data_IF_217212786405
#
_entry.id   IF_217212786405
#
_cell.length_a   1.000
_cell.length_b   1.000
_cell.length_c   1.000
_cell.angle_alpha   90.00
_cell.angle_beta   90.00
_cell.angle_gamma   90.00
#
_symmetry.space_group_name_H-M   'P 1'
#
loop_
_entity.id
_entity.type
_entity.pdbx_description
1 polymer ?
#
# COMPACT_ATOMS: atom_id res chain seq x y z
N UNK A 1 22.93 -17.25 -2.66
CA UNK A 1 21.78 -16.31 -1.89
C UNK A 1 22.18 -15.36 -3.07
N UNK A 2 20.93 -14.00 -3.00
CA UNK A 2 21.02 -13.19 -3.70
C UNK A 2 21.86 -11.97 -2.79
N UNK A 3 22.41 -11.32 -3.82
CA UNK A 3 22.79 -9.60 -3.38
C UNK A 3 22.13 -8.50 -3.64
N UNK A 4 22.13 -7.71 -2.46
CA UNK A 4 21.52 -6.25 -2.87
C UNK A 4 22.26 -5.64 -3.82
N UNK A 5 23.00 -5.82 -4.44
CA UNK A 5 23.55 -5.23 -5.48
C UNK A 5 22.84 -6.15 -7.36
N UNK A 6 23.11 -7.05 -7.39
CA UNK A 6 22.72 -8.02 -7.93
C UNK A 6 21.19 -7.49 -8.29
N UNK A 7 20.48 -7.75 -7.43
CA UNK A 7 18.74 -7.44 -7.17
C UNK A 7 18.45 -5.49 -7.85
N UNK A 8 19.32 -4.89 -7.11
CA UNK A 8 19.10 -3.52 -7.51
C UNK A 8 19.39 -3.23 -9.22
N UNK A 9 20.79 -4.34 -9.78
CA UNK A 9 20.78 -4.24 -10.82
C UNK A 9 19.88 -4.54 -11.97
N UNK A 10 19.47 -5.51 -11.63
CA UNK A 10 18.35 -6.30 -12.57
C UNK A 10 16.95 -5.21 -12.30
N UNK A 11 16.29 -4.83 -10.98
CA UNK A 11 15.32 -4.11 -10.77
C UNK A 11 15.44 -2.32 -11.77
N UNK A 12 16.71 -1.94 -11.58
CA UNK A 12 17.40 -1.22 -12.25
C UNK A 12 17.04 -1.30 -13.91
N UNK A 13 17.62 -2.23 -14.60
CA UNK A 13 17.70 -3.00 -15.74
C UNK A 13 16.27 -3.54 -16.28
N UNK A 14 15.03 -3.25 -15.60
CA UNK A 14 13.51 -4.11 -15.43
C UNK A 14 12.75 -2.31 -15.70
N UNK A 15 13.81 -1.38 -14.91
CA UNK A 15 12.68 -0.38 -15.16
C UNK A 15 12.84 0.56 -16.28
N UNK A 16 14.36 0.33 -16.41
CA UNK A 16 14.54 0.93 -17.47
C UNK A 16 14.24 0.72 -18.78
N UNK A 17 13.96 -0.52 -18.78
CA UNK A 17 13.45 -1.12 -20.42
C UNK A 17 11.72 -0.55 -20.66
N UNK A 18 11.34 -0.50 -19.62
CA UNK A 18 9.89 0.53 -19.88
C UNK A 18 9.83 1.70 -19.42
N UNK A 19 10.67 2.67 -18.98
CA UNK A 19 10.80 3.54 -18.16
C UNK A 19 9.38 4.50 -18.17
N UNK A 20 8.82 4.82 -19.10
CA UNK A 20 7.88 5.90 -18.87
C UNK A 20 6.44 5.08 -18.56
N UNK A 21 6.21 3.53 -18.97
CA UNK A 21 5.11 3.01 -18.17
C UNK A 21 5.13 2.52 -17.00
N UNK A 22 6.65 2.40 -16.40
CA UNK A 22 6.96 2.09 -15.02
C UNK A 22 6.83 3.46 -14.46
N UNK A 23 6.89 4.81 -14.75
CA UNK A 23 6.41 5.62 -14.29
C UNK A 23 5.23 6.08 -13.84
N UNK A 24 4.73 5.91 -14.70
CA UNK A 24 2.59 6.09 -14.91
C UNK A 24 2.15 4.89 -14.14
N UNK A 25 2.77 3.49 -13.84
CA UNK A 25 2.16 2.58 -13.16
C UNK A 25 2.40 2.62 -11.73
N UNK A 26 4.04 3.56 -11.49
CA UNK A 26 4.31 3.62 -9.82
C UNK A 26 3.33 5.02 -9.55
N UNK A 27 3.08 6.13 -10.80
CA UNK A 27 2.66 6.99 -10.00
C UNK A 27 0.85 6.28 -9.60
N UNK A 28 0.20 5.98 -10.35
CA UNK A 28 -0.98 5.44 -10.12
C UNK A 28 -0.99 4.59 -8.83
N UNK A 29 0.49 3.54 -8.69
CA UNK A 29 0.39 2.82 -6.89
C UNK A 29 0.84 3.96 -5.75
N UNK A 30 1.56 4.78 -6.22
CA UNK A 30 2.12 5.35 -5.03
C UNK A 30 0.32 6.18 -4.90
N UNK A 31 0.17 7.27 -5.92
CA UNK A 31 -0.96 7.76 -5.59
C UNK A 31 -2.61 7.02 -4.73
N UNK A 32 -2.46 5.82 -5.20
CA UNK A 32 -3.51 5.48 -4.78
C UNK A 32 -3.45 4.70 -3.84
N UNK A 33 -2.57 3.67 -3.44
CA UNK A 33 -1.87 3.07 -2.54
C UNK A 33 -1.09 3.75 -1.52
N UNK A 34 0.22 3.98 -1.91
CA UNK A 34 1.40 4.94 -1.53
C UNK A 34 0.57 6.25 -0.44
N UNK A 35 -0.44 6.77 -0.74
CA UNK A 35 -1.15 7.58 -0.11
C UNK A 35 -1.22 8.14 1.60
N UNK A 36 -0.29 7.69 2.10
CA UNK A 36 -0.25 8.59 3.57
C UNK A 36 0.80 9.97 3.36
N UNK A 37 0.00 10.72 3.34
CA UNK A 37 0.67 12.18 3.93
C UNK A 37 1.53 12.79 2.40
N UNK A 38 1.01 13.16 1.89
CA UNK A 38 1.64 14.57 1.68
C UNK A 38 0.66 15.70 1.18
N UNK A 39 -0.14 16.56 2.23
CA UNK A 39 -0.56 17.61 1.64
C UNK A 39 0.40 18.83 1.30
N UNK A 40 0.19 19.24 0.38
CA UNK A 40 0.74 20.88 -0.31
C UNK A 40 -0.44 21.67 0.29
N UNK A 41 0.29 22.33 1.56
CA UNK A 41 -0.52 23.43 2.26
C UNK A 41 -0.53 24.25 1.43
N UNK A 42 -1.65 24.71 0.35
CA UNK A 42 -1.93 26.11 0.00
C UNK A 42 -1.94 27.00 1.30
N UNK A 43 -0.40 27.83 1.38
CA UNK A 43 -0.58 29.02 2.02
C UNK A 43 -1.10 30.10 1.41
N UNK A 44 -2.77 30.68 1.66
CA UNK A 44 -3.07 31.86 1.69
C UNK A 44 -2.61 32.42 3.03
N UNK A 45 -2.48 33.62 2.71
CA UNK A 45 -2.45 34.27 4.10
C UNK A 45 -3.75 34.56 4.43
N UNK A 46 -4.45 33.74 5.25
CA UNK A 46 -6.05 34.69 6.41
C UNK A 46 -5.55 34.51 7.41
N UNK A 47 -5.74 35.51 8.25
CA UNK A 47 -5.22 35.36 9.80
C UNK A 47 -6.70 34.73 10.11
N UNK A 48 -7.18 34.11 10.24
CA UNK A 48 -7.69 33.51 11.35
C UNK A 48 -7.57 31.85 11.65
N UNK A 49 -6.92 31.69 13.21
CA UNK A 49 -6.50 30.45 13.78
C UNK A 49 -7.83 29.55 13.90
N UNK A 50 -7.21 28.09 13.15
CA UNK A 50 -8.64 27.11 13.19
C UNK A 50 -8.07 25.94 13.21
N UNK A 51 -7.59 25.48 14.39
CA UNK A 51 -6.79 23.95 14.52
C UNK A 51 -8.05 23.03 13.79
N UNK A 52 -7.18 22.37 12.37
CA UNK A 52 -8.08 21.33 11.71
C UNK A 52 -7.38 20.09 11.98
N UNK A 53 -7.86 18.69 12.40
CA UNK A 53 -7.04 17.80 12.20
C UNK A 53 -7.56 16.98 10.73
N UNK A 54 -6.77 16.46 9.78
CA UNK A 54 -7.09 16.38 8.52
C UNK A 54 -6.79 14.55 8.42
N UNK A 55 -8.35 14.02 8.33
CA UNK A 55 -7.86 12.62 7.34
C UNK A 55 -8.10 13.19 6.21
N UNK A 56 -7.68 12.10 5.01
CA UNK A 56 -7.36 12.40 3.22
C UNK A 56 -8.89 12.72 2.84
N UNK A 57 -9.16 14.27 2.77
CA UNK A 57 -10.11 14.32 1.75
C UNK A 57 -11.29 14.67 2.21
N UNK A 58 -11.56 15.22 3.69
CA UNK A 58 -12.29 15.23 4.78
C UNK A 58 -12.29 16.35 5.72
N UNK A 59 -12.22 17.95 5.08
CA UNK A 59 -12.38 18.99 6.22
C UNK A 59 -13.30 19.14 7.49
N UNK A 60 -12.78 18.44 8.51
CA UNK A 60 -13.88 18.39 9.81
C UNK A 60 -13.61 19.97 10.32
N UNK A 61 -13.95 20.91 9.60
CA UNK A 61 -13.59 22.42 10.39
C UNK A 61 -14.43 22.06 11.61
N UNK A 62 -13.99 22.56 12.96
CA UNK A 62 -13.98 22.45 14.12
C UNK A 62 -14.95 24.05 14.42
N UNK A 63 -15.33 24.79 13.84
CA UNK A 63 -16.38 25.33 13.98
C UNK A 63 -17.68 25.19 14.42
N UNK A 64 -18.16 23.75 14.33
CA UNK A 64 -19.24 23.23 15.30
C UNK A 64 -18.98 22.71 17.21
N UNK A 65 -17.99 22.85 16.81
CA UNK A 65 -17.57 23.03 18.77
C UNK A 65 -17.26 24.08 19.44
N UNK A 66 -17.75 25.07 18.60
CA UNK A 66 -17.80 26.22 20.14
C UNK A 66 -19.05 26.41 21.50
N UNK A 67 -18.46 27.18 22.12
CA UNK A 67 -19.39 26.95 23.45
C UNK A 67 -20.46 27.67 22.79
N UNK A 68 -20.97 28.46 22.13
CA UNK A 68 -21.64 29.45 21.10
C UNK A 68 -23.29 28.43 20.89
N UNK A 69 -22.61 27.77 20.18
CA UNK A 69 -23.75 25.96 19.75
C UNK A 69 -24.12 25.56 20.91
N UNK A 70 -23.59 25.50 22.21
CA UNK A 70 -24.42 25.19 23.24
C UNK A 70 -25.74 26.09 23.78
N UNK A 71 -24.68 27.25 23.89
CA UNK A 71 -26.03 28.37 24.00
C UNK A 71 -27.39 28.55 22.77
N UNK A 72 -26.96 28.66 21.87
CA UNK A 72 -28.14 28.29 20.74
C UNK A 72 -29.44 27.16 21.73
N UNK A 73 -28.53 25.84 21.94
CA UNK A 73 -29.78 25.05 22.83
C UNK A 73 -30.77 25.47 23.46
N UNK A 74 -30.69 26.02 23.96
CA UNK A 74 -31.66 26.75 25.13
C UNK A 74 -32.77 27.93 24.06
N UNK A 75 -32.43 28.40 22.92
CA UNK A 75 -33.57 28.77 22.23
C UNK A 75 -34.98 27.98 22.04
N UNK A 76 -35.27 28.65 21.91
CA UNK A 76 -36.84 27.78 21.66
C UNK A 76 -37.11 26.95 20.08
N UNK A 77 -36.18 26.99 19.40
CA UNK A 77 -35.67 26.37 18.19
C UNK A 77 -34.41 25.58 18.72
N UNK A 78 -34.17 25.28 19.88
CA UNK A 78 -32.71 25.25 20.15
C UNK A 78 -32.57 23.32 19.86
N UNK A 79 -33.81 22.64 20.31
CA UNK A 79 -33.45 21.12 20.36
C UNK A 79 -33.89 20.96 19.07
N UNK A 80 -34.83 21.83 18.11
CA UNK A 80 -34.88 21.00 16.40
C UNK A 80 -33.43 21.30 16.47
N UNK A 81 -32.68 22.56 15.99
CA UNK A 81 -31.33 22.73 15.60
C UNK A 81 -30.71 21.34 16.25
N UNK A 82 -30.37 21.02 17.16
CA UNK A 82 -29.81 20.31 17.99
C UNK A 82 -29.46 18.56 17.20
N UNK A 83 -31.08 18.21 16.77
CA UNK A 83 -31.54 17.15 16.21
C UNK A 83 -30.75 17.49 14.76
N UNK A 84 -30.61 17.96 14.03
CA UNK A 84 -30.47 18.44 12.87
C UNK A 84 -29.08 18.30 12.83
N UNK A 85 -28.09 18.56 13.98
CA UNK A 85 -26.73 19.19 13.83
C UNK A 85 -26.44 17.70 14.25
N UNK A 86 -26.67 16.59 14.97
CA UNK A 86 -26.50 15.12 15.14
C UNK A 86 -26.53 14.26 14.07
N UNK A 87 -27.62 14.33 13.39
CA UNK A 87 -28.12 13.78 12.01
C UNK A 87 -27.16 13.88 10.83
N UNK A 88 -26.96 15.43 10.85
CA UNK A 88 -25.55 15.90 10.75
C UNK A 88 -24.25 15.07 10.17
N UNK A 89 -23.88 15.10 11.91
CA UNK A 89 -22.69 14.52 12.27
C UNK A 89 -22.63 12.67 11.78
N UNK A 90 -23.81 12.23 12.37
CA UNK A 90 -23.91 11.04 11.50
C UNK A 90 -23.80 10.09 10.17
N UNK A 91 -24.42 11.36 9.42
CA UNK A 91 -24.51 11.43 8.01
C UNK A 91 -22.82 11.62 7.53
N UNK A 92 -22.23 12.78 8.27
CA UNK A 92 -20.95 12.84 7.51
C UNK A 92 -19.96 11.98 8.29
N UNK A 93 -20.26 11.29 9.16
CA UNK A 93 -19.59 9.95 9.88
C UNK A 93 -19.54 8.94 8.47
N UNK A 94 -20.57 8.43 8.28
CA UNK A 94 -20.88 7.47 7.72
C UNK A 94 -20.57 7.95 6.13
N UNK A 95 -21.18 8.76 6.08
CA UNK A 95 -20.22 9.23 4.48
C UNK A 95 -18.82 8.99 4.62
N UNK A 96 -17.85 9.62 5.21
CA UNK A 96 -16.75 9.54 6.20
C UNK A 96 -16.48 8.10 5.84
N UNK A 97 -16.95 7.25 6.44
CA UNK A 97 -16.58 5.51 6.52
C UNK A 97 -17.31 5.09 5.17
N UNK A 98 -17.89 5.30 4.84
CA UNK A 98 -18.52 4.67 3.50
C UNK A 98 -16.77 5.26 2.17
N UNK A 99 -16.42 6.33 2.20
CA UNK A 99 -15.30 6.40 1.36
C UNK A 99 -13.91 5.61 1.75
N UNK A 100 -13.78 5.51 3.13
CA UNK A 100 -12.69 4.70 3.24
C UNK A 100 -12.69 3.60 3.22
N UNK A 101 -14.20 2.80 3.24
CA UNK A 101 -13.89 1.40 2.65
C UNK A 101 -14.25 1.49 1.01
N UNK A 102 -14.47 2.16 0.33
CA UNK A 102 -14.39 2.18 -1.12
C UNK A 102 -12.74 2.42 -1.74
N UNK A 103 -11.88 3.11 -0.52
CA UNK A 103 -10.67 3.47 -0.92
C UNK A 103 -10.01 1.78 -0.67
N UNK A 104 -10.22 0.93 0.84
CA UNK A 104 -9.98 -0.09 0.80
C UNK A 104 -10.02 -1.14 -0.40
N UNK A 105 -11.54 -0.99 -0.88
CA UNK A 105 -11.66 -1.95 -2.10
C UNK A 105 -11.69 -1.95 -3.26
N UNK A 106 -11.30 -0.65 -3.43
CA UNK A 106 -10.31 -0.16 -4.76
C UNK A 106 -9.08 -0.40 -4.99
N UNK A 107 -8.28 -0.01 -4.17
CA UNK A 107 -7.26 -0.20 -3.55
C UNK A 107 -6.29 -1.44 -3.43
N UNK A 108 -6.88 -2.49 -3.54
CA UNK A 108 -6.38 -3.45 -3.11
C UNK A 108 -6.41 -4.39 -4.27
N UNK A 109 -7.23 -4.43 -5.70
CA UNK A 109 -7.10 -4.95 -7.08
C UNK A 109 -6.10 -4.16 -7.54
N UNK A 110 -5.73 -2.38 -7.01
CA UNK A 110 -4.33 -2.06 -7.66
C UNK A 110 -3.36 -2.16 -7.09
N UNK A 111 -3.30 -2.69 -6.06
CA UNK A 111 -2.08 -3.10 -5.09
C UNK A 111 -2.03 -4.67 -6.38
N UNK A 112 -2.57 -5.83 -6.06
CA UNK A 112 -2.32 -6.70 -6.98
C UNK A 112 -1.91 -6.88 -8.36
N UNK A 113 -2.48 -6.00 -9.16
CA UNK A 113 -2.49 -5.30 -10.37
C UNK A 113 -1.29 -4.47 -11.19
N UNK A 114 -0.52 -4.01 -9.85
CA UNK A 114 0.45 -3.18 -9.32
C UNK A 114 1.59 -4.27 -9.51
N UNK A 115 1.69 -4.86 -8.50
CA UNK A 115 2.36 -5.95 -8.41
C UNK A 115 2.83 -7.04 -9.68
N UNK A 116 1.55 -7.65 -10.57
CA UNK A 116 1.32 -8.15 -11.44
C UNK A 116 2.37 -7.99 -12.62
N UNK A 117 1.87 -6.40 -12.62
CA UNK A 117 2.58 -5.07 -13.81
C UNK A 117 4.47 -5.68 -13.42
N UNK A 118 4.65 -5.15 -13.01
CA UNK A 118 6.10 -5.07 -12.49
C UNK A 118 6.74 -6.75 -12.56
N UNK A 119 6.24 -7.74 -12.06
CA UNK A 119 6.59 -8.89 -12.36
C UNK A 119 6.55 -9.02 -13.65
N UNK A 120 5.57 -9.06 -14.67
CA UNK A 120 5.83 -8.76 -16.37
C UNK A 120 6.44 -8.24 -16.51
N UNK A 121 6.93 -6.77 -16.59
CA UNK A 121 7.81 -6.12 -16.68
C UNK A 121 9.09 -6.26 -16.23
N UNK A 122 9.30 -7.23 -15.28
CA UNK A 122 11.06 -7.51 -15.36
C UNK A 122 10.99 -8.87 -15.99
N UNK A 123 10.41 -10.02 -16.45
CA UNK A 123 10.18 -10.19 -17.58
C UNK A 123 10.31 -9.94 -19.27
N UNK A 124 9.70 -9.13 -19.54
CA UNK A 124 9.21 -8.86 -20.87
C UNK A 124 8.95 -7.31 -20.91
N UNK A 125 8.28 -6.41 -21.56
CA UNK A 125 7.49 -5.66 -21.51
C UNK A 125 6.21 -5.43 -21.38
N UNK A 126 5.93 -5.31 -20.14
CA UNK A 126 4.52 -5.28 -19.76
C UNK A 126 3.94 -4.13 -20.02
N UNK A 127 2.50 -4.06 -20.68
CA UNK A 127 1.51 -3.41 -20.79
C UNK A 127 0.60 -2.52 -19.80
N UNK A 128 0.68 -1.08 -19.43
CA UNK A 128 -0.29 -0.79 -18.63
C UNK A 128 -1.54 -1.31 -18.43
N UNK A 129 -2.28 -2.50 -18.90
CA UNK A 129 -3.56 -3.37 -19.18
C UNK A 129 -3.45 -4.05 -17.74
N UNK A 130 -2.07 -4.72 -17.31
CA UNK A 130 -1.88 -5.76 -16.44
C UNK A 130 -2.12 -4.57 -15.14
N UNK A 131 -2.14 -3.53 -14.73
CA UNK A 131 -2.68 -2.52 -13.50
C UNK A 131 -3.87 -3.15 -12.94
N UNK A 132 -4.57 -3.61 -14.16
CA UNK A 132 -6.39 -3.66 -14.51
C UNK A 132 -6.24 -5.31 -13.53
N UNK A 133 -5.49 -5.76 -14.45
CA UNK A 133 -5.39 -7.30 -14.06
C UNK A 133 -6.27 -7.81 -12.51
N UNK A 134 -6.19 -6.67 -11.18
CA UNK A 134 -6.35 -7.10 -9.96
C UNK A 134 -7.89 -7.08 -10.22
N UNK A 135 -8.96 -6.65 -11.46
CA UNK A 135 -9.58 -6.41 -11.40
C UNK A 135 -10.35 -7.46 -12.41
N UNK A 136 -9.90 -7.40 -13.35
CA UNK A 136 -10.14 -8.54 -14.46
C UNK A 136 -10.11 -10.17 -14.18
N UNK A 137 -9.21 -10.53 -13.13
CA UNK A 137 -9.03 -11.72 -12.76
C UNK A 137 -10.53 -12.75 -12.56
N UNK A 138 -11.48 -12.24 -11.76
CA UNK A 138 -12.61 -12.78 -11.57
C UNK A 138 -12.65 -13.35 -10.02
N UNK A 139 -10.98 -13.57 -9.55
CA UNK A 139 -11.36 -13.68 -8.07
C UNK A 139 -11.02 -12.11 -6.84
N UNK A 140 -11.72 -11.28 -7.54
CA UNK A 140 -12.04 -10.22 -7.84
C UNK A 140 -11.92 -9.58 -5.80
N UNK A 141 -13.20 -10.27 -5.21
CA UNK A 141 -13.89 -10.50 -3.76
C UNK A 141 -12.53 -11.24 -2.79
N UNK A 142 -11.95 -12.30 -2.82
CA UNK A 142 -11.13 -12.85 -2.18
C UNK A 142 -9.20 -11.93 -2.32
N UNK A 143 -9.06 -11.30 -2.99
CA UNK A 143 -8.01 -10.67 -3.32
C UNK A 143 -8.41 -9.62 -2.44
N UNK A 144 -9.84 -8.69 -2.75
CA UNK A 144 -9.85 -7.72 -1.39
C UNK A 144 -9.77 -8.52 -0.24
N UNK A 145 -10.60 -9.50 0.06
CA UNK A 145 -10.23 -9.90 1.57
C UNK A 145 -9.29 -10.18 1.74
N UNK A 146 -8.33 -11.00 1.31
CA UNK A 146 -6.96 -11.13 1.44
C UNK A 146 -6.54 -10.01 1.81
N UNK A 147 -5.67 -9.53 0.79
CA UNK A 147 -5.19 -7.75 1.63
C UNK A 147 -5.77 -6.82 2.92
N UNK A 148 -7.34 -7.12 2.69
CA UNK A 148 -7.53 -6.07 3.96
C UNK A 148 -7.03 -6.70 5.10
N UNK A 149 -7.36 -8.42 4.85
CA UNK A 149 -6.46 -9.27 6.07
C UNK A 149 -5.15 -8.90 6.15
N UNK A 150 -4.65 -8.89 5.56
CA UNK A 150 -2.83 -8.36 5.06
C UNK A 150 -2.66 -7.34 6.22
N UNK A 151 -3.69 -6.21 6.08
CA UNK A 151 -3.62 -4.95 6.26
C UNK A 151 -4.22 -5.10 7.73
N UNK A 152 -4.97 -5.90 8.39
CA UNK A 152 -5.50 -5.88 9.64
C UNK A 152 -4.67 -6.26 10.28
N UNK A 153 -3.74 -8.12 9.94
CA UNK A 153 -3.17 -8.13 10.39
C UNK A 153 -1.86 -7.07 11.00
N UNK A 154 -1.10 -6.56 10.25
CA UNK A 154 -0.01 -5.64 10.20
C UNK A 154 -0.48 -4.65 11.17
N UNK A 155 -1.50 -3.89 10.89
CA UNK A 155 -1.91 -2.94 12.15
C UNK A 155 -2.06 -3.52 13.43
N UNK A 156 -2.71 -4.72 13.59
CA UNK A 156 -2.73 -5.56 14.90
C UNK A 156 -1.37 -5.71 14.98
N UNK A 157 -0.89 -6.02 14.90
CA UNK A 157 0.66 -6.40 15.18
C UNK A 157 1.63 -5.18 15.54
N UNK A 158 1.39 -3.99 15.02
CA UNK A 158 1.46 -3.20 15.31
C UNK A 158 1.06 -2.03 16.17
N UNK A 159 -0.22 -2.55 16.62
CA UNK A 159 -0.58 -1.66 17.75
C UNK A 159 0.05 -2.27 19.27
N UNK A 160 0.36 -3.52 19.37
CA UNK A 160 0.66 -4.75 20.15
C UNK A 160 2.05 -3.76 20.50
N UNK A 161 3.01 -4.01 19.83
CA UNK A 161 4.48 -3.02 19.53
C UNK A 161 5.06 -2.81 18.15
N UNK A 162 5.62 -1.72 17.92
CA UNK A 162 6.16 -1.22 16.42
C UNK A 162 6.91 -2.56 16.21
N UNK A 163 7.84 -3.00 16.58
CA UNK A 163 9.09 -3.89 16.29
C UNK A 163 8.16 -5.28 15.51
N UNK A 164 7.39 -5.92 16.19
CA UNK A 164 6.53 -7.24 15.58
C UNK A 164 5.58 -6.79 15.00
N UNK A 165 5.21 -5.50 14.28
CA UNK A 165 4.55 -4.77 13.07
C UNK A 165 5.25 -4.86 11.94
N UNK A 166 6.78 -4.16 12.34
CA UNK A 166 7.35 -4.18 11.24
C UNK A 166 7.63 -5.57 10.40
N UNK A 167 8.21 -6.74 11.45
CA UNK A 167 8.77 -7.57 11.08
C UNK A 167 7.26 -8.57 10.36
N UNK A 168 6.36 -8.10 10.64
CA UNK A 168 4.82 -9.08 9.90
C UNK A 168 4.42 -8.15 8.36
N UNK A 169 5.28 -6.83 8.51
CA UNK A 169 4.92 -6.07 7.58
C UNK A 169 5.90 -6.83 6.16
N UNK A 170 6.60 -6.93 6.55
CA UNK A 170 8.14 -7.55 5.87
C UNK A 170 7.57 -9.46 5.53
N UNK A 171 7.37 -10.23 6.40
CA UNK A 171 6.29 -11.26 6.48
C UNK A 171 5.23 -11.36 5.13
N UNK A 172 4.44 -10.54 5.14
CA UNK A 172 3.51 -10.22 4.52
C UNK A 172 3.82 -9.57 3.49
N UNK A 173 4.80 -8.93 2.81
CA UNK A 173 5.61 -7.95 1.36
C UNK A 173 4.82 -8.76 0.49
N UNK A 174 5.05 -10.31 0.34
CA UNK A 174 4.63 -11.18 -1.08
C UNK A 174 3.54 -11.72 -1.32
N UNK A 175 2.75 -11.65 -0.36
CA UNK A 175 1.43 -11.74 -0.52
C UNK A 175 0.84 -11.16 -1.83
N UNK A 176 0.69 -9.64 -2.10
CA UNK A 176 0.24 -9.51 -3.14
C UNK A 176 0.75 -10.09 -4.64
N UNK A 177 2.02 -9.99 -4.90
CA UNK A 177 3.38 -10.65 -5.74
C UNK A 177 2.30 -12.39 -6.08
N UNK A 178 2.22 -13.02 -5.06
CA UNK A 178 1.46 -14.12 -4.76
C UNK A 178 -0.04 -14.54 -5.58
N UNK A 179 -0.70 -13.41 -5.28
CA UNK A 179 -1.96 -13.17 -5.83
C UNK A 179 -2.67 -12.87 -7.25
N UNK A 180 -0.79 -12.01 -7.27
CA UNK A 180 -0.98 -11.13 -8.80
C UNK A 180 -0.34 -12.73 -9.61
N UNK A 181 0.53 -13.71 -9.05
CA UNK A 181 1.16 -14.84 -9.92
C UNK A 181 -0.33 -15.78 -9.94
N UNK A 182 -0.58 -16.30 -8.89
CA UNK A 182 -1.60 -17.79 -8.60
C UNK A 182 -2.69 -17.20 -8.13
N UNK A 183 -3.69 -16.72 -8.85
CA UNK A 183 -4.53 -16.06 -7.94
C UNK A 183 -5.85 -16.40 -7.36
N UNK A 184 -5.87 -18.62 -7.97
CA UNK A 184 -6.78 -19.40 -7.36
C UNK A 184 -6.21 -19.62 -5.70
N UNK A 185 -5.09 -19.35 -5.41
CA UNK A 185 -4.55 -19.08 -4.27
C UNK A 185 -5.42 -18.80 -3.16
N UNK A 186 -6.14 -20.05 -2.04
CA UNK A 186 -6.15 -19.47 -1.36
C UNK A 186 -5.87 -18.44 0.03
N UNK A 187 -6.47 -17.36 0.85
CA UNK A 187 -6.10 -16.38 1.55
C UNK A 187 -5.18 -17.04 2.61
N UNK A 188 -5.43 -18.33 3.41
CA UNK A 188 -4.34 -18.74 4.27
C UNK A 188 -3.14 -19.36 3.35
N UNK A 189 -3.26 -19.57 2.23
CA UNK A 189 -2.12 -20.77 1.53
C UNK A 189 -0.97 -19.56 1.08
N UNK A 190 -1.98 -18.11 0.76
CA UNK A 190 -1.15 -16.63 0.62
C UNK A 190 -0.50 -16.19 1.64
N UNK A 191 -0.72 -16.29 2.64
CA UNK A 191 0.18 -15.94 4.19
C UNK A 191 0.98 -16.80 4.30
N UNK A 192 0.47 -18.12 3.84
CA UNK A 192 1.57 -18.96 4.71
C UNK A 192 2.73 -19.41 3.73
N UNK A 193 2.66 -19.98 2.43
CA UNK A 193 4.22 -19.14 1.14
C UNK A 193 4.58 -17.73 1.52
N UNK A 194 3.88 -17.35 1.44
CA UNK A 194 5.05 -15.38 1.61
C UNK A 194 5.49 -15.92 2.91
N UNK A 195 4.42 -16.44 4.16
CA UNK A 195 5.69 -16.51 5.32
C UNK A 195 6.78 -17.56 5.11
N UNK A 196 7.00 -18.46 4.54
CA UNK A 196 8.31 -19.26 4.15
C UNK A 196 8.68 -19.01 3.29
N UNK A 197 8.69 -18.05 2.26
CA UNK A 197 9.38 -17.19 1.14
C UNK A 197 9.98 -16.74 2.16
N UNK A 198 9.83 -15.53 2.98
CA UNK A 198 10.45 -14.57 3.72
C UNK A 198 11.20 -15.39 5.13
N UNK A 199 10.97 -16.67 5.14
CA UNK A 199 11.64 -16.64 6.35
C UNK A 199 13.02 -17.23 6.10
N UNK A 200 14.27 -16.51 7.22
CA UNK A 200 15.52 -16.18 6.89
C UNK A 200 15.85 -14.89 6.25
N UNK A 201 14.90 -14.44 5.45
CA UNK A 201 15.06 -13.43 4.07
C UNK A 201 14.85 -11.78 4.71
N UNK A 202 14.24 -12.06 5.54
CA UNK A 202 13.60 -10.55 6.23
C UNK A 202 14.50 -9.78 6.69
N UNK A 203 15.67 -9.98 7.14
CA UNK A 203 16.87 -8.99 7.83
C UNK A 203 17.36 -8.59 6.55
N UNK A 204 17.88 -9.18 5.47
CA UNK A 204 18.50 -9.09 3.94
C UNK A 204 17.37 -7.98 3.20
N UNK A 205 15.89 -8.29 3.56
CA UNK A 205 14.80 -6.99 2.61
C UNK A 205 15.15 -6.39 3.38
N UNK A 206 15.10 -6.19 5.02
CA UNK A 206 15.00 -4.96 5.35
C UNK A 206 16.56 -3.87 5.33
N UNK A 207 17.72 -4.66 5.00
CA UNK A 207 19.07 -4.14 4.52
C UNK A 207 18.89 -3.74 2.99
N UNK A 208 18.08 -4.22 2.41
CA UNK A 208 17.61 -3.57 0.85
C UNK A 208 16.70 -2.02 1.00
N UNK A 209 15.48 -2.49 1.79
CA UNK A 209 15.06 -1.23 2.01
C UNK A 209 15.87 -0.19 2.74
N UNK A 210 16.75 -0.40 3.19
CA UNK A 210 17.58 0.45 4.43
C UNK A 210 18.39 1.11 3.17
N UNK A 211 19.33 0.69 1.99
CA UNK A 211 20.01 0.77 0.95
C UNK A 211 19.15 1.89 0.07
N UNK A 212 17.79 2.08 0.43
CA UNK A 212 17.12 2.98 -0.53
C UNK A 212 16.78 4.50 0.18
N UNK A 213 17.19 4.36 1.70
CA UNK A 213 16.96 5.73 2.90
C UNK A 213 17.59 7.14 1.97
N UNK A 214 18.54 7.09 1.19
CA UNK A 214 19.34 7.87 0.72
C UNK A 214 18.51 8.59 -0.63
N UNK A 215 17.88 7.58 -1.14
CA UNK A 215 16.96 8.31 -2.31
C UNK A 215 15.36 8.89 -1.94
N UNK A 216 15.12 8.19 -0.71
CA UNK A 216 13.99 8.84 0.23
C UNK A 216 13.85 10.51 0.56
N UNK A 217 15.54 10.18 1.04
CA UNK A 217 16.37 11.43 1.60
C UNK A 217 16.45 12.74 0.40
N UNK A 218 16.53 12.26 -0.90
CA UNK A 218 16.13 13.06 -2.36
C UNK A 218 15.31 12.75 -2.92
N UNK A 219 14.56 12.91 -2.58
CA UNK A 219 13.13 12.71 -2.97
C UNK A 219 12.44 13.79 -2.16
N UNK A 220 12.82 13.68 -0.43
CA UNK A 220 12.53 14.82 0.11
C UNK A 220 12.69 16.16 -0.23
N UNK A 221 14.17 16.38 -0.38
CA UNK A 221 14.94 17.36 -0.87
C UNK A 221 14.30 17.70 -2.23
N UNK A 222 14.12 17.41 -2.96
CA UNK A 222 13.40 17.49 -4.59
C UNK A 222 11.79 17.42 -4.52
N UNK A 223 11.17 18.24 -3.10
CA UNK A 223 9.85 17.81 -3.03
C UNK A 223 8.70 16.50 -4.02
N UNK A 224 9.61 15.66 -3.80
CA UNK A 224 8.78 14.17 -4.19
C UNK A 224 9.32 14.03 -5.76
N UNK A 225 9.77 15.07 -6.49
CA UNK A 225 10.19 14.56 -8.15
C UNK A 225 10.96 13.36 -8.13
N UNK A 226 12.14 13.29 -7.42
CA UNK A 226 12.79 12.12 -7.73
C UNK A 226 12.15 10.83 -7.25
N UNK A 227 11.21 10.86 -6.04
CA UNK A 227 10.54 10.15 -5.97
C UNK A 227 9.37 9.29 -7.18
N UNK A 228 8.65 10.36 -7.96
CA UNK A 228 8.04 9.67 -8.63
C UNK A 228 8.46 9.27 -9.87
N UNK A 229 9.30 9.89 -10.51
CA UNK A 229 10.31 9.94 -11.61
C UNK A 229 11.05 8.51 -11.77
N UNK A 230 11.55 8.43 -10.16
CA UNK A 230 12.88 7.26 -10.61
C UNK A 230 12.88 6.46 -9.07
N UNK A 231 12.64 6.95 -7.77
CA UNK A 231 12.22 6.12 -6.88
C UNK A 231 11.36 4.84 -6.90
N UNK A 232 10.43 5.47 -6.60
CA UNK A 232 9.09 4.98 -6.32
C UNK A 232 9.26 2.99 -7.96
N UNK A 233 8.74 3.99 -9.15
CA UNK A 233 9.39 3.12 -10.08
C UNK A 233 10.69 1.51 -9.81
N UNK A 234 11.31 2.41 -9.33
CA UNK A 234 13.03 1.67 -9.55
C UNK A 234 12.90 0.70 -7.90
N UNK A 235 12.14 0.99 -7.09
CA UNK A 235 12.04 0.56 -5.77
C UNK A 235 10.82 -0.73 -6.00
N UNK A 236 9.24 -0.24 -6.71
CA UNK A 236 8.95 -1.52 -7.06
C UNK A 236 9.41 -2.17 -8.17
N UNK A 237 10.29 -2.16 -9.07
CA UNK A 237 10.95 -3.42 -10.08
C UNK A 237 12.31 -3.71 -9.05
N UNK A 238 12.54 -3.42 -8.05
CA UNK A 238 13.67 -3.85 -7.15
C UNK A 238 12.46 -5.19 -6.35
N UNK A 239 11.29 -4.99 -6.11
CA UNK A 239 10.88 -5.61 -5.03
C UNK A 239 10.28 -6.48 -6.01
N UNK A 240 9.61 -6.81 -7.65
CA UNK A 240 9.32 -7.46 -8.29
C UNK A 240 10.52 -8.80 -8.23
N UNK A 241 11.72 -8.13 -8.48
CA UNK A 241 12.71 -9.05 -8.52
C UNK A 241 12.97 -9.87 -7.30
N UNK A 242 12.76 -9.27 -6.25
CA UNK A 242 13.13 -10.08 -5.28
C UNK A 242 12.20 -10.83 -4.72
N UNK A 243 10.67 -10.79 -4.98
CA UNK A 243 9.77 -11.75 -5.38
C UNK A 243 10.27 -12.66 -5.79
N UNK A 244 10.61 -12.57 -7.94
CA UNK A 244 11.20 -13.56 -8.56
C UNK A 244 12.35 -14.85 -7.85
N UNK A 245 13.13 -14.23 -7.33
CA UNK A 245 13.75 -15.02 -6.99
C UNK A 245 13.63 -15.92 -5.48
N UNK A 246 12.69 -14.96 -4.26
CA UNK A 246 12.49 -15.73 -3.84
C UNK A 246 11.65 -17.08 -3.91
N UNK A 247 10.19 -16.75 -4.91
CA UNK A 247 9.62 -17.77 -5.82
C UNK A 247 10.90 -18.94 -6.08
N UNK A 248 11.68 -18.08 -6.47
CA UNK A 248 12.50 -19.52 -7.24
C UNK A 248 13.16 -20.33 -6.30
N UNK A 249 13.76 -20.05 -5.51
CA UNK A 249 14.38 -20.51 -4.30
C UNK A 249 13.58 -21.52 -3.32
N UNK A 250 12.22 -20.98 -2.93
CA UNK A 250 11.01 -21.74 -2.80
C UNK A 250 10.47 -22.66 -3.29
N UNK A 251 10.27 -22.71 -4.70
CA UNK A 251 10.03 -24.28 -5.33
C UNK A 251 11.41 -25.02 -6.04
N UNK A 252 12.43 -24.37 -5.85
CA UNK A 252 13.55 -25.28 -6.01
C UNK A 252 13.68 -26.27 -5.21
N UNK A 253 14.02 -25.37 -3.80
CA UNK A 253 14.20 -26.62 -2.46
C UNK A 253 13.37 -27.82 -2.41
N UNK A 254 11.58 -26.76 -2.75
CA UNK A 254 10.70 -28.36 -2.51
C UNK A 254 10.67 -29.15 -3.29
N UNK A 255 11.15 -28.68 -4.88
CA UNK A 255 11.46 -30.04 -5.96
C UNK A 255 12.46 -30.85 -5.68
N UNK A 256 13.71 -30.83 -4.79
CA UNK A 256 14.84 -31.45 -3.97
C UNK A 256 14.42 -31.77 -3.04
N UNK A 257 13.60 -31.55 -1.76
CA UNK A 257 13.10 -32.16 -0.76
C UNK A 257 12.12 -33.10 -1.27
N UNK A 258 11.56 -33.41 -2.39
CA UNK A 258 10.62 -34.57 -2.96
C UNK A 258 11.16 -35.63 -3.70
N UNK A 259 12.44 -35.17 -3.93
CA UNK A 259 13.22 -35.83 -5.04
C UNK A 259 13.91 -37.08 -3.55
N UNK A 260 14.01 -36.92 -2.81
CA UNK A 260 15.08 -37.20 -1.35
C UNK A 260 14.05 -38.04 -0.46
N UNK A 261 12.48 -37.79 -0.55
CA UNK A 261 11.63 -38.80 0.34
C UNK A 261 10.63 -39.56 -0.94
N UNK A 262 11.34 -40.01 -1.82
CA UNK A 262 11.21 -41.04 -2.92
C UNK A 262 12.31 -42.40 -2.98
N UNK A 263 13.37 -41.86 -1.81
CA UNK A 263 14.00 -43.00 -1.88
C UNK A 263 14.07 -43.67 -0.63
#
# INVERSE_FOLDING_TARGET
>A
MWTREELKTRGKAAFLRNYWICVVAALILTLLVGSGTSNSGNSNNDSNQTNSVGISGFTISSDNFNVESFAEKFTPLGPVKFVFTVFSGIVLLVIGLAFILIRIFVLAPFEVGGSRFFIENSMEKAGLGNILFGFQNGYYGKTVWTLFLKNLYIFLWSLLLLIPGIVKAYEYRMVPYLLADYPELSTEEAFRISREMMNGEKMNTFILDLSFIGWYILSGITCNLVGIFYLYPYKYATDAELFLVLKQNYFSSRSYGNTYQAY
#
